data_IF_180424019096
#
_entry.id   IF_180424019096
#
_cell.length_a   1.000
_cell.length_b   1.000
_cell.length_c   1.000
_cell.angle_alpha   90.00
_cell.angle_beta   90.00
_cell.angle_gamma   90.00
#
_symmetry.space_group_name_H-M   'P 1'
#
loop_
_entity.id
_entity.type
_entity.pdbx_description
1 polymer ?
#
# COMPACT_ATOMS: atom_id res chain seq x y z
N UNK A 1 -0.97 -10.81 -6.62
CA UNK A 1 0.32 -10.39 -6.26
C UNK A 1 -0.53 -9.65 -5.06
N UNK A 2 0.49 -9.36 -4.08
CA UNK A 2 -0.13 -8.25 -2.39
C UNK A 2 1.62 -7.90 -1.92
N UNK A 3 1.39 -7.21 -1.10
CA UNK A 3 2.73 -6.91 -0.39
C UNK A 3 2.02 -6.21 1.10
N UNK A 4 2.45 -6.31 2.14
CA UNK A 4 2.24 -5.67 3.49
C UNK A 4 2.98 -4.40 3.64
N UNK A 5 2.21 -3.71 3.97
CA UNK A 5 2.62 -1.99 4.11
C UNK A 5 3.75 -2.07 5.19
N UNK A 6 4.69 -1.38 5.44
CA UNK A 6 5.70 -0.98 6.23
C UNK A 6 4.94 0.02 7.31
N UNK A 7 3.79 0.57 7.17
CA UNK A 7 2.92 1.40 8.36
C UNK A 7 1.72 0.94 8.00
N UNK A 8 0.53 1.00 8.59
CA UNK A 8 -0.87 1.25 8.50
C UNK A 8 -1.49 2.75 8.03
N UNK A 9 -2.13 2.18 7.13
CA UNK A 9 -3.23 3.68 6.56
C UNK A 9 -3.91 4.49 7.55
N UNK A 10 -3.03 5.82 7.51
CA UNK A 10 -4.10 6.83 8.16
C UNK A 10 -5.12 7.78 7.75
N UNK A 11 -5.80 8.08 7.92
CA UNK A 11 -6.46 9.39 7.84
C UNK A 11 -6.07 11.07 8.20
N UNK A 12 -5.48 10.98 8.65
CA UNK A 12 -4.52 11.88 9.18
C UNK A 12 -3.14 12.25 8.34
N UNK A 13 -2.87 11.29 7.76
CA UNK A 13 -2.14 11.04 6.35
C UNK A 13 -2.84 11.56 4.92
N UNK A 14 -3.97 11.34 5.22
CA UNK A 14 -4.49 11.48 3.89
C UNK A 14 -5.09 10.41 2.85
N UNK A 15 -4.15 9.22 3.79
CA UNK A 15 -4.63 7.95 3.31
C UNK A 15 -6.14 7.53 3.04
N UNK A 16 -6.50 7.53 4.00
CA UNK A 16 -7.64 7.17 4.38
C UNK A 16 -8.76 8.27 4.80
N UNK A 17 -10.15 8.33 4.38
CA UNK A 17 -11.16 8.90 5.38
C UNK A 17 -11.49 9.32 6.40
N UNK A 18 -11.76 9.44 7.20
CA UNK A 18 -12.21 9.31 8.96
C UNK A 18 -13.16 7.87 8.90
N UNK A 19 -13.79 7.96 7.99
CA UNK A 19 -14.96 6.34 7.47
C UNK A 19 -14.06 5.40 7.11
N UNK A 20 -12.39 5.50 7.15
CA UNK A 20 -11.88 4.28 6.74
C UNK A 20 -11.98 3.78 5.07
N UNK A 21 -12.22 4.69 4.30
CA UNK A 21 -12.50 4.61 2.96
C UNK A 21 -10.84 4.63 2.53
N UNK A 22 -10.84 3.90 1.64
CA UNK A 22 -9.24 4.18 0.89
C UNK A 22 -9.77 5.59 -0.02
N UNK A 23 -8.33 6.43 -0.02
CA UNK A 23 -8.15 7.53 -1.19
C UNK A 23 -7.56 6.83 -1.90
N UNK A 24 -7.62 6.54 -3.05
CA UNK A 24 -6.84 6.00 -4.41
C UNK A 24 -6.30 6.83 -5.10
N UNK A 25 -6.53 8.32 -5.27
CA UNK A 25 -5.67 8.96 -5.84
C UNK A 25 -4.41 9.17 -4.80
N UNK A 26 -4.44 9.57 -3.78
CA UNK A 26 -3.17 9.94 -2.81
C UNK A 26 -2.73 8.79 -2.88
N UNK A 27 -3.68 7.63 -2.40
CA UNK A 27 -2.06 6.52 -2.34
C UNK A 27 -1.83 6.02 -4.15
N UNK A 28 -2.07 6.22 -4.94
CA UNK A 28 -1.59 5.84 -5.93
C UNK A 28 -0.39 7.03 -6.50
N UNK A 29 -0.38 8.20 -5.84
CA UNK A 29 0.71 9.37 -5.86
C UNK A 29 1.76 8.30 -4.67
N UNK A 30 1.41 8.71 -3.64
CA UNK A 30 2.36 8.42 -2.35
C UNK A 30 3.64 6.89 -2.43
N UNK A 31 2.54 5.77 -2.84
CA UNK A 31 2.83 4.66 -3.49
C UNK A 31 3.33 4.05 -4.42
N UNK A 32 3.33 5.24 -5.50
CA UNK A 32 3.41 4.73 -6.63
C UNK A 32 4.18 3.57 -7.15
N UNK A 33 5.37 3.61 -6.38
CA UNK A 33 6.62 2.69 -6.71
C UNK A 33 6.11 1.22 -6.54
N UNK A 34 5.16 1.00 -4.95
CA UNK A 34 4.92 -0.23 -4.98
C UNK A 34 3.80 -0.76 -6.01
N UNK A 35 3.09 0.17 -6.45
CA UNK A 35 1.88 -0.13 -7.86
C UNK A 35 2.65 -0.88 -8.53
N UNK A 36 4.02 -0.01 -9.15
CA UNK A 36 4.28 -0.43 -10.34
C UNK A 36 5.29 -1.47 -9.99
N UNK A 37 5.42 -1.73 -9.04
CA UNK A 37 6.55 -3.05 -8.72
C UNK A 37 5.47 -4.52 -8.88
N UNK A 38 4.34 -4.25 -8.62
CA UNK A 38 3.59 -4.81 -8.28
C UNK A 38 2.57 -5.15 -10.32
N UNK A 39 2.67 -4.30 -10.83
CA UNK A 39 2.32 -4.55 -12.09
C UNK A 39 3.33 -5.09 -12.78
N UNK A 40 4.99 -5.25 -12.63
CA UNK A 40 6.03 -5.35 -13.20
C UNK A 40 6.87 -6.60 -13.02
N UNK A 41 5.80 -6.83 -12.05
CA UNK A 41 6.09 -8.45 -11.37
C UNK A 41 7.62 -8.66 -10.51
N UNK A 42 7.65 -7.92 -9.79
CA UNK A 42 9.34 -7.69 -9.07
C UNK A 42 8.89 -8.64 -7.85
N UNK A 43 10.07 -9.15 -7.71
CA UNK A 43 9.86 -9.91 -6.03
C UNK A 43 10.16 -9.02 -4.76
N UNK A 44 10.82 -8.01 -4.34
CA UNK A 44 10.93 -7.07 -3.97
C UNK A 44 10.63 -4.88 -4.47
N UNK A 45 10.36 -4.34 -3.48
CA UNK A 45 10.51 -2.83 -3.77
C UNK A 45 10.66 -2.37 -2.18
N UNK A 46 11.87 -1.46 -2.94
CA UNK A 46 12.49 -0.38 -1.77
C UNK A 46 11.06 1.02 -1.89
N UNK A 47 10.98 1.53 -0.52
CA UNK A 47 10.55 2.56 -0.52
C UNK A 47 10.50 3.17 0.54
N UNK A 48 10.85 4.56 0.41
CA UNK A 48 11.10 5.91 1.51
C UNK A 48 9.67 6.66 1.53
N UNK A 49 8.89 6.52 3.05
CA UNK A 49 8.20 7.26 3.30
C UNK A 49 8.15 8.20 4.03
N UNK A 50 7.80 10.18 3.70
CA UNK A 50 8.05 11.05 4.81
C UNK A 50 6.99 10.92 5.33
N UNK A 51 7.31 10.67 6.57
CA UNK A 51 5.94 10.83 8.01
C UNK A 51 6.06 12.49 8.16
N UNK A 52 4.88 12.75 8.95
CA UNK A 52 4.61 13.63 9.54
C UNK A 52 3.96 13.34 10.93
N UNK A 53 5.05 13.70 11.88
CA UNK A 53 4.86 13.53 13.37
C UNK A 53 3.87 14.30 13.98
N UNK A 54 2.94 14.02 14.87
CA UNK A 54 1.84 14.22 15.79
C UNK A 54 2.81 16.14 16.16
N UNK A 55 3.94 16.01 16.56
CA UNK A 55 4.74 16.91 17.36
C UNK A 55 5.34 18.27 16.11
N UNK A 56 4.66 18.06 14.84
CA UNK A 56 5.16 18.74 13.62
C UNK A 56 5.98 18.64 13.19
N UNK A 57 7.50 17.41 13.21
CA UNK A 57 8.55 17.23 12.82
C UNK A 57 8.42 16.24 11.36
N UNK A 58 8.92 15.89 10.58
CA UNK A 58 9.27 15.34 9.39
C UNK A 58 10.19 14.16 9.92
N UNK A 59 9.78 13.23 9.77
CA UNK A 59 10.96 12.08 9.72
C UNK A 59 10.72 11.28 8.02
N UNK A 60 11.63 10.02 7.62
CA UNK A 60 11.23 9.30 6.84
C UNK A 60 11.07 7.59 7.36
N UNK A 61 10.17 7.01 6.81
CA UNK A 61 10.07 5.72 7.12
C UNK A 61 10.67 5.18 5.96
N UNK A 62 11.81 3.98 5.99
CA UNK A 62 12.01 2.96 4.72
C UNK A 62 11.84 1.40 5.20
N UNK A 63 11.63 0.78 3.61
CA UNK A 63 11.48 0.05 3.97
C UNK A 63 11.41 -1.05 3.03
N UNK A 64 12.01 -2.12 2.69
CA UNK A 64 12.35 -2.99 1.34
C UNK A 64 11.14 -4.19 1.73
N UNK A 65 10.09 -4.14 0.86
CA UNK A 65 9.02 -4.67 0.95
C UNK A 65 8.94 -6.02 -0.08
N UNK A 66 8.34 -7.28 0.25
CA UNK A 66 8.20 -8.62 -0.41
C UNK A 66 6.72 -8.41 -1.22
N UNK A 67 6.75 -8.92 -2.29
CA UNK A 67 6.23 -8.81 -3.29
C UNK A 67 5.51 -10.46 -3.52
N UNK A 68 4.39 -10.90 -2.68
CA UNK A 68 3.90 -12.48 -2.78
C UNK A 68 2.54 -12.48 -4.00
N UNK A 69 3.10 -13.43 -4.44
CA UNK A 69 1.55 -14.41 -5.57
C UNK A 69 0.90 -14.68 -4.09
N UNK A 70 -1.19 -14.90 -4.37
CA UNK A 70 -1.73 -15.39 -3.87
C UNK A 70 -2.22 -16.50 -4.23
N UNK A 71 -2.27 -17.40 -3.33
CA UNK A 71 -3.13 -18.57 -4.18
C UNK A 71 -4.42 -18.29 -4.95
N UNK A 72 -4.78 -18.40 -5.53
CA UNK A 72 -5.94 -18.60 -6.39
C UNK A 72 -7.04 -19.64 -6.50
N UNK A 73 -8.11 -19.36 -6.03
CA UNK A 73 -8.76 -20.71 -6.32
C UNK A 73 -10.06 -20.50 -7.23
N UNK A 74 -10.56 -21.32 -8.52
CA UNK A 74 -11.36 -21.33 -9.36
C UNK A 74 -12.78 -20.71 -8.70
N UNK A 75 -13.44 -19.43 -9.03
CA UNK A 75 -14.93 -19.04 -8.62
C UNK A 75 -15.70 -20.20 -8.79
N UNK A 76 -16.44 -20.23 -7.78
CA UNK A 76 -17.71 -21.14 -7.39
C UNK A 76 -18.61 -20.71 -8.24
N UNK A 77 -19.11 -22.05 -9.01
CA UNK A 77 -19.95 -21.43 -10.31
C UNK A 77 -21.43 -20.93 -9.47
N UNK A 78 -21.83 -19.98 -9.91
CA UNK A 78 -22.66 -19.29 -9.51
C UNK A 78 -24.37 -20.85 -9.61
N UNK A 79 -24.99 -20.71 -8.34
CA UNK A 79 -25.88 -21.50 -8.13
C UNK A 79 -27.09 -20.55 -9.02
N UNK A 80 -27.35 -22.28 -10.50
CA UNK A 80 -28.20 -21.76 -11.16
C UNK A 80 -29.95 -21.02 -10.69
#
# INVERSE_FOLDING_TARGET
RFLILHKELDADDGELTRTNKVRRGFIADKYGVLVEALYAGRAEQFIETVVKFEDGRTGSVSATLKLLDAKTFSPVKAAA
#
